data_IF_376848856323
#
_entry.id   IF_376848856323
#
_cell.length_a   1.000
_cell.length_b   1.000
_cell.length_c   1.000
_cell.angle_alpha   90.00
_cell.angle_beta   90.00
_cell.angle_gamma   90.00
#
_symmetry.space_group_name_H-M   'P 1'
#
loop_
_entity.id
_entity.type
_entity.pdbx_description
1 polymer ?
#
# COMPACT_ATOMS: atom_id res chain seq x y z
N UNK A 1 2.65 0.91 6.51
CA UNK A 1 3.20 0.70 5.30
C UNK A 1 1.99 -0.11 4.22
N UNK A 2 2.07 -1.43 3.96
CA UNK A 2 1.36 -2.41 3.40
C UNK A 2 1.09 -3.35 4.66
N UNK A 3 -0.17 -3.50 5.01
CA UNK A 3 -0.42 -4.10 6.44
C UNK A 3 -0.01 -5.79 6.52
N UNK A 4 -0.70 -6.18 5.95
CA UNK A 4 -0.67 -8.04 6.33
C UNK A 4 1.11 -8.44 5.61
N UNK A 5 1.49 -7.92 4.08
CA UNK A 5 2.84 -8.04 3.61
C UNK A 5 3.98 -7.59 4.70
N UNK A 6 3.84 -6.52 5.35
CA UNK A 6 5.10 -6.08 6.68
C UNK A 6 4.74 -6.82 7.67
N UNK A 7 3.53 -7.01 8.57
CA UNK A 7 3.22 -8.18 9.35
C UNK A 7 3.95 -9.43 9.17
N UNK A 8 4.03 -10.32 8.32
CA UNK A 8 4.35 -11.60 7.74
C UNK A 8 6.05 -11.26 7.44
N UNK A 9 6.54 -10.02 7.13
CA UNK A 9 7.88 -10.09 6.30
C UNK A 9 8.46 -9.64 7.94
N UNK A 10 7.79 -8.86 9.03
CA UNK A 10 8.67 -8.66 10.09
C UNK A 10 8.68 -9.61 10.80
N UNK A 11 7.86 -10.66 11.01
CA UNK A 11 7.46 -11.47 12.37
C UNK A 11 9.00 -12.23 12.45
N UNK A 12 9.32 -13.01 11.04
CA UNK A 12 10.60 -13.53 11.59
C UNK A 12 11.83 -12.95 12.13
N UNK A 13 12.02 -11.70 12.15
CA UNK A 13 13.16 -10.74 12.30
C UNK A 13 13.25 -10.38 13.41
N UNK A 14 11.57 -10.82 14.43
CA UNK A 14 11.46 -10.22 15.72
C UNK A 14 11.20 -11.56 16.42
N UNK A 15 10.88 -12.66 16.02
CA UNK A 15 10.20 -14.07 16.23
C UNK A 15 8.98 -13.67 16.82
N UNK A 16 8.51 -13.26 16.31
CA UNK A 16 7.31 -13.10 16.54
C UNK A 16 6.27 -14.31 16.47
N UNK A 17 5.30 -14.51 17.45
CA UNK A 17 4.48 -16.05 17.83
C UNK A 17 3.02 -15.59 17.01
N UNK A 18 2.69 -17.18 16.34
CA UNK A 18 1.51 -17.08 15.44
C UNK A 18 0.61 -15.79 15.60
N UNK A 19 0.41 -16.56 16.95
CA UNK A 19 -1.24 -15.78 17.65
C UNK A 19 -0.73 -14.40 17.46
N UNK A 20 0.61 -13.64 17.50
CA UNK A 20 0.29 -12.08 17.60
C UNK A 20 0.51 -12.03 16.40
N UNK A 21 1.17 -12.72 15.28
CA UNK A 21 0.96 -12.25 13.70
C UNK A 21 -0.54 -12.16 13.14
N UNK A 22 -1.51 -13.31 13.66
CA UNK A 22 -2.67 -13.66 13.06
C UNK A 22 -3.27 -12.33 13.83
N UNK A 23 -3.26 -11.88 14.99
CA UNK A 23 -3.74 -10.98 15.50
C UNK A 23 -3.57 -9.35 15.06
N UNK A 24 -2.30 -9.12 15.00
CA UNK A 24 -2.24 -8.05 14.20
C UNK A 24 -2.63 -8.00 12.54
N UNK A 25 -2.89 -9.32 11.95
CA UNK A 25 -3.66 -9.24 10.46
C UNK A 25 -4.72 -8.95 10.54
N UNK A 26 -5.40 -9.41 11.18
CA UNK A 26 -7.61 -9.35 11.67
C UNK A 26 -7.68 -7.92 12.22
N UNK A 27 -6.36 -7.48 12.99
CA UNK A 27 -7.29 -6.34 13.40
C UNK A 27 -6.85 -5.26 11.96
N UNK A 28 -5.78 -5.34 11.51
CA UNK A 28 -5.70 -4.51 10.50
C UNK A 28 -6.72 -4.61 8.89
N UNK A 29 -6.88 -5.81 8.90
CA UNK A 29 -8.24 -5.81 8.64
C UNK A 29 -9.45 -5.74 8.45
N UNK A 30 -9.51 -5.76 10.07
CA UNK A 30 -11.38 -5.56 9.87
C UNK A 30 -11.01 -3.64 9.84
N UNK A 31 -10.31 -3.15 10.32
CA UNK A 31 -10.23 -1.20 10.37
C UNK A 31 -10.11 -1.30 9.30
N UNK A 32 -9.40 -1.44 8.12
CA UNK A 32 -8.95 -1.44 6.75
C UNK A 32 -10.31 -1.93 6.35
N UNK A 33 -11.07 -2.64 6.03
CA UNK A 33 -12.75 -2.98 5.50
C UNK A 33 -13.48 -1.75 5.84
N UNK A 34 -13.21 -1.24 7.40
CA UNK A 34 -14.48 -0.24 7.59
C UNK A 34 -13.74 1.11 6.65
N UNK A 35 -12.51 1.37 6.87
CA UNK A 35 -12.12 2.63 6.12
C UNK A 35 -12.07 2.18 4.60
N UNK A 36 -12.16 1.17 3.93
CA UNK A 36 -12.24 0.86 2.48
C UNK A 36 -13.61 1.29 2.03
N UNK A 37 -14.44 1.55 3.05
CA UNK A 37 -15.90 1.45 2.85
C UNK A 37 -16.62 2.86 3.30
N UNK A 38 -16.33 3.57 4.52
CA UNK A 38 -15.76 4.87 4.98
C UNK A 38 -15.17 5.93 4.36
N UNK A 39 -13.74 5.96 4.42
CA UNK A 39 -12.75 7.23 3.94
C UNK A 39 -13.08 7.15 2.36
N UNK A 40 -14.26 6.63 1.73
CA UNK A 40 -13.91 7.43 0.06
C UNK A 40 -15.26 8.23 0.33
N UNK A 41 -16.24 8.72 1.28
CA UNK A 41 -16.73 9.73 1.61
C UNK A 41 -16.47 10.73 2.27
N UNK A 42 -15.73 9.98 3.16
CA UNK A 42 -14.60 10.84 4.19
C UNK A 42 -13.50 12.10 3.68
N UNK A 43 -13.05 11.10 2.50
CA UNK A 43 -12.23 11.63 1.51
C UNK A 43 -13.24 12.90 0.60
N UNK A 44 -13.83 12.57 0.47
CA UNK A 44 -14.73 13.87 -0.70
C UNK A 44 -15.33 14.77 0.48
N UNK A 45 -15.83 15.04 1.79
CA UNK A 45 -16.23 15.37 2.41
C UNK A 45 -14.94 16.37 2.78
N UNK A 46 -13.35 16.10 3.11
CA UNK A 46 -12.33 17.07 3.40
C UNK A 46 -11.88 17.47 2.91
N UNK A 47 -11.85 17.34 1.68
CA UNK A 47 -11.10 17.87 0.21
C UNK A 47 -11.78 18.15 -0.57
N UNK A 48 -13.45 18.59 -0.62
CA UNK A 48 -13.95 19.39 -1.33
C UNK A 48 -14.11 18.74 -2.88
N UNK A 49 -13.93 17.48 -2.76
CA UNK A 49 -13.62 16.25 -4.18
C UNK A 49 -12.97 16.67 -4.79
N UNK A 50 -11.43 17.13 -4.36
CA UNK A 50 -10.27 17.29 -5.09
C UNK A 50 -9.51 15.77 -5.31
N UNK A 51 -9.84 15.51 -6.32
CA UNK A 51 -9.18 13.72 -6.60
C UNK A 51 -7.56 13.34 -6.30
N UNK A 52 -6.87 14.52 -6.42
CA UNK A 52 -5.34 14.47 -5.94
C UNK A 52 -5.65 14.31 -4.69
N UNK A 53 -6.06 15.17 -3.82
CA UNK A 53 -6.28 15.49 -2.25
C UNK A 53 -6.89 14.35 -1.50
N UNK A 54 -7.74 13.43 -1.77
CA UNK A 54 -8.75 12.58 -2.14
C UNK A 54 -7.73 11.25 -2.23
N UNK A 55 -7.15 11.43 -3.40
CA UNK A 55 -6.10 10.12 -3.51
C UNK A 55 -5.04 9.92 -2.31
N UNK A 56 -4.33 11.10 -2.15
CA UNK A 56 -3.26 11.36 -1.29
C UNK A 56 -3.80 10.63 0.26
N UNK A 57 -4.63 11.32 0.79
CA UNK A 57 -5.46 10.44 1.87
C UNK A 57 -5.73 8.90 2.04
N UNK A 58 -6.23 8.74 0.98
CA UNK A 58 -6.53 7.06 0.63
C UNK A 58 -5.47 6.41 0.87
N UNK A 59 -4.41 6.95 -0.54
CA UNK A 59 -3.15 5.53 -0.26
C UNK A 59 -2.06 6.09 1.22
N UNK A 60 -2.29 6.98 1.87
CA UNK A 60 -1.81 7.39 2.72
C UNK A 60 -2.57 6.20 4.56
N UNK A 61 -3.81 6.75 4.67
CA UNK A 61 -4.58 6.30 5.48
C UNK A 61 -4.89 4.77 5.60
N UNK A 62 -5.33 4.49 4.47
CA UNK A 62 -5.78 2.60 4.86
C UNK A 62 -4.40 2.14 4.62
N UNK A 63 -4.34 0.99 5.18
CA UNK A 63 -3.36 0.24 5.80
C UNK A 63 -3.10 -0.88 4.88
N UNK A 64 -4.07 -1.23 3.95
CA UNK A 64 -3.83 -2.56 3.22
C UNK A 64 -3.92 -2.42 1.49
N UNK A 65 -3.17 -2.76 0.42
CA UNK A 65 -2.86 -1.89 -0.58
C UNK A 65 -4.46 -2.43 -1.45
N UNK A 66 -5.17 -3.68 -1.40
CA UNK A 66 -5.84 -4.29 -1.70
C UNK A 66 -7.14 -3.23 -1.43
N UNK A 67 -7.30 -2.52 -0.29
CA UNK A 67 -8.60 -1.95 0.24
C UNK A 67 -7.71 -0.65 -0.14
N UNK A 68 -6.86 -0.09 0.26
CA UNK A 68 -6.67 1.38 -1.03
C UNK A 68 -7.45 1.33 -2.14
N UNK A 69 -6.75 0.14 -3.06
CA UNK A 69 -7.19 0.07 -4.62
C UNK A 69 -9.07 0.22 -4.73
N UNK A 70 -9.52 -0.48 -3.30
CA UNK A 70 -10.88 -0.78 -3.64
C UNK A 70 -11.67 0.57 -3.31
N UNK A 71 -11.48 1.12 -1.94
CA UNK A 71 -11.53 2.73 -1.61
C UNK A 71 -11.56 3.47 -2.88
N UNK A 72 -10.34 3.42 -3.48
CA UNK A 72 -10.11 4.68 -4.40
C UNK A 72 -10.61 4.70 -5.65
N UNK A 73 -11.35 3.39 -6.13
CA UNK A 73 -12.18 2.72 -7.42
C UNK A 73 -13.28 3.05 -6.64
N UNK A 74 -13.94 2.68 -5.67
CA UNK A 74 -15.09 3.25 -5.05
C UNK A 74 -15.58 4.56 -5.02
N UNK A 75 -14.27 5.51 -4.70
CA UNK A 75 -14.45 7.24 -4.94
C UNK A 75 -14.84 7.80 -6.62
N UNK A 76 -14.11 7.18 -7.45
CA UNK A 76 -13.88 7.34 -8.59
C UNK A 76 -15.22 7.11 -8.85
N UNK A 77 -16.08 5.84 -8.84
CA UNK A 77 -16.90 5.51 -9.85
C UNK A 77 -18.63 6.44 -9.00
N UNK A 78 -18.38 6.55 -7.40
CA UNK A 78 -19.66 7.26 -6.78
C UNK A 78 -19.50 8.60 -6.88
N UNK A 79 -18.08 9.13 -6.83
CA UNK A 79 -18.63 10.85 -7.29
C UNK A 79 -18.40 11.01 -9.05
N UNK A 80 -18.45 10.33 -9.56
CA UNK A 80 -18.47 10.59 -11.23
C UNK A 80 -16.98 10.47 -11.75
N UNK A 81 -15.74 10.83 -10.93
CA UNK A 81 -14.86 11.12 -11.87
C UNK A 81 -14.38 10.34 -13.05
N UNK A 82 -14.28 11.81 -14.03
CA UNK A 82 -13.84 11.16 -15.46
C UNK A 82 -12.75 11.71 -16.14
N UNK A 83 -11.74 12.69 -15.23
CA UNK A 83 -10.59 13.45 -15.35
C UNK A 83 -9.34 12.84 -14.97
N UNK A 84 -7.92 12.91 -15.39
CA UNK A 84 -6.73 12.75 -15.44
C UNK A 84 -6.18 13.95 -14.29
N UNK A 85 -5.27 14.12 -13.24
CA UNK A 85 -5.56 11.98 -12.42
C UNK A 85 -6.86 12.00 -11.50
N UNK A 86 -7.13 10.72 -11.67
CA UNK A 86 -7.95 10.00 -11.16
C UNK A 86 -7.83 9.49 -9.99
N UNK A 87 -8.59 9.57 -8.70
CA UNK A 87 -8.04 9.13 -6.72
C UNK A 87 -7.64 7.86 -7.09
N UNK A 88 -8.15 7.12 -8.16
CA UNK A 88 -7.50 5.67 -8.14
C UNK A 88 -6.01 5.60 -8.38
N UNK A 89 -5.36 6.38 -9.24
CA UNK A 89 -4.26 6.83 -9.95
C UNK A 89 -3.06 6.81 -8.52
N UNK A 90 -3.73 8.57 -8.12
CA UNK A 90 -3.03 9.04 -7.01
C UNK A 90 -2.75 7.89 -5.87
N UNK A 91 -3.92 7.28 -5.45
CA UNK A 91 -4.25 6.17 -4.16
C UNK A 91 -3.20 5.40 -4.48
N UNK A 92 -2.95 4.55 -5.21
CA UNK A 92 -2.38 3.45 -5.49
C UNK A 92 -0.98 3.63 -5.67
N UNK A 93 -0.48 5.09 -6.43
CA UNK A 93 1.03 4.70 -6.16
C UNK A 93 1.51 5.29 -5.18
N UNK A 94 0.69 6.66 -4.17
CA UNK A 94 0.73 7.09 -3.35
C UNK A 94 1.00 5.93 -1.78
N UNK A 95 0.64 4.55 -2.24
CA UNK A 95 0.60 3.53 -1.41
C UNK A 95 1.51 2.42 -1.99
N UNK A 96 1.99 2.29 -3.42
CA UNK A 96 3.32 1.80 -3.38
C UNK A 96 4.31 2.46 -3.31
N UNK A 97 4.79 3.57 -2.79
CA UNK A 97 5.74 4.34 -2.51
C UNK A 97 5.83 3.91 -0.94
N UNK A 98 4.39 4.33 -0.29
CA UNK A 98 4.78 3.89 1.09
C UNK A 98 5.07 2.44 1.33
N UNK A 99 4.77 1.29 0.42
CA UNK A 99 5.37 0.41 0.56
C UNK A 99 6.49 -0.18 0.12
N UNK A 100 7.74 1.05 -0.68
CA UNK A 100 8.60 0.65 -0.45
C UNK A 100 9.16 1.16 0.45
N UNK A 101 9.07 1.78 1.46
CA UNK A 101 9.49 1.59 3.09
C UNK A 101 9.94 0.81 3.66
N UNK A 102 8.98 -0.49 3.67
CA UNK A 102 9.72 -1.71 4.00
C UNK A 102 10.96 -2.25 3.74
N UNK A 103 11.81 -1.90 2.37
CA UNK A 103 12.56 -2.17 2.30
C UNK A 103 13.77 -1.80 3.67
N UNK A 104 13.61 -0.19 4.04
CA UNK A 104 14.20 0.25 5.40
C UNK A 104 13.75 -0.09 6.43
N UNK A 105 12.34 -0.13 6.97
CA UNK A 105 11.26 -0.34 7.98
C UNK A 105 11.87 -1.91 8.81
N UNK A 106 11.43 -2.80 7.61
CA UNK A 106 11.86 -3.86 8.35
C UNK A 106 13.71 -4.31 8.97
N UNK A 107 14.63 -4.26 7.92
CA UNK A 107 15.85 -4.68 8.78
C UNK A 107 16.20 -3.86 9.91
N UNK A 108 15.74 -2.45 10.19
CA UNK A 108 15.59 -1.21 11.14
C UNK A 108 15.14 -2.32 12.55
N UNK A 109 13.73 -2.76 12.25
CA UNK A 109 12.98 -3.46 13.21
C UNK A 109 14.00 -4.24 13.87
N UNK A 110 13.64 -5.53 12.71
CA UNK A 110 14.85 -6.87 12.83
C UNK A 110 16.42 -6.33 13.81
N UNK A 111 17.20 -5.76 13.43
CA UNK A 111 18.13 -4.80 14.24
C UNK A 111 17.68 -4.32 15.43
N UNK A 112 16.80 -3.23 15.77
CA UNK A 112 16.82 -3.07 17.12
C UNK A 112 15.96 -3.63 17.96
N UNK A 113 15.31 -5.31 17.48
CA UNK A 113 14.62 -6.22 18.30
C UNK A 113 16.51 -7.21 18.75
N UNK A 114 16.75 -7.51 17.93
CA UNK A 114 18.22 -8.05 17.71
C UNK A 114 19.13 -7.54 19.18
N UNK A 115 19.28 -6.26 19.39
CA UNK A 115 19.62 -5.13 21.02
C UNK A 115 19.13 -5.56 21.75
N UNK A 116 17.80 -5.36 21.32
CA UNK A 116 16.88 -6.00 23.25
C UNK A 116 17.06 -7.10 23.19
N UNK A 117 16.91 -8.67 22.70
CA UNK A 117 16.89 -9.61 23.25
C UNK A 117 17.42 -10.55 22.43
N UNK A 118 19.20 -10.59 23.02
CA UNK A 118 20.21 -10.98 21.90
C UNK A 118 20.11 -12.75 22.32
N UNK A 119 19.81 -13.41 22.93
CA UNK A 119 18.98 -14.81 23.60
C UNK A 119 18.10 -15.45 22.60
N UNK A 120 17.24 -13.90 22.19
CA UNK A 120 16.01 -14.66 21.32
C UNK A 120 16.57 -14.27 20.16
N UNK A 121 17.65 -13.68 20.12
CA UNK A 121 18.05 -13.54 18.18
C UNK A 121 19.07 -14.11 17.35
N UNK A 122 19.46 -15.21 18.22
CA UNK A 122 20.41 -15.74 17.75
C UNK A 122 20.62 -16.11 16.24
N UNK A 123 21.50 -15.32 16.00
CA UNK A 123 21.93 -15.42 14.12
C UNK A 123 21.62 -15.04 13.36
N UNK A 124 20.61 -13.76 13.39
CA UNK A 124 19.74 -12.52 12.52
C UNK A 124 21.20 -11.52 11.76
N UNK A 125 22.41 -11.38 12.15
CA UNK A 125 23.53 -10.57 11.60
C UNK A 125 24.73 -11.02 10.65
N UNK A 126 24.32 -12.01 10.02
CA UNK A 126 25.54 -12.33 9.20
C UNK A 126 25.24 -11.25 7.87
N UNK A 127 26.39 -10.54 7.01
CA UNK A 127 26.16 -9.53 6.53
C UNK A 127 25.47 -9.47 5.36
N UNK A 128 25.38 -10.52 4.39
CA UNK A 128 24.53 -10.41 3.35
C UNK A 128 22.96 -10.66 3.88
N UNK A 129 22.24 -10.80 5.18
CA UNK A 129 21.18 -10.77 5.33
C UNK A 129 20.24 -9.66 4.77
N UNK A 130 20.98 -8.59 4.85
CA UNK A 130 19.44 -7.10 4.74
C UNK A 130 18.57 -7.34 3.41
N UNK A 131 19.53 -8.03 2.01
CA UNK A 131 18.87 -8.00 1.36
C UNK A 131 17.61 -9.19 1.49
N UNK A 132 17.96 -10.26 1.48
CA UNK A 132 16.81 -11.09 1.77
C UNK A 132 15.96 -10.74 2.35
N UNK A 133 15.67 -9.67 3.45
CA UNK A 133 14.18 -8.87 4.36
C UNK A 133 13.45 -7.98 3.48
N UNK A 134 14.02 -7.66 1.96
CA UNK A 134 13.46 -6.94 1.52
C UNK A 134 12.40 -7.90 0.67
N UNK A 135 10.87 -7.80 0.95
CA UNK A 135 10.21 -8.86 0.24
C UNK A 135 10.62 -8.66 -1.30
N UNK A 136 10.44 -9.69 -2.28
CA UNK A 136 10.63 -9.68 -4.07
C UNK A 136 9.69 -8.65 -4.45
N UNK A 137 8.48 -8.53 -4.39
CA UNK A 137 7.60 -7.52 -4.52
C UNK A 137 8.24 -6.09 -4.93
N UNK A 138 8.68 -5.62 -3.98
CA UNK A 138 9.24 -4.66 -4.10
C UNK A 138 9.98 -4.33 -5.06
N UNK A 139 10.69 -5.02 -5.24
CA UNK A 139 12.06 -5.49 -6.62
C UNK A 139 11.09 -5.46 -7.49
N UNK A 140 10.34 -6.48 -7.80
CA UNK A 140 9.39 -6.27 -8.91
C UNK A 140 8.46 -5.17 -9.21
N UNK A 141 8.14 -4.00 -8.39
CA UNK A 141 7.48 -2.99 -8.66
C UNK A 141 8.84 -1.69 -9.18
N UNK A 142 10.00 -1.80 -8.45
CA UNK A 142 10.69 -0.98 -8.25
C UNK A 142 11.20 -1.27 -10.11
N UNK A 143 11.02 -2.05 -10.68
CA UNK A 143 12.24 -2.70 -11.77
C UNK A 143 11.02 -2.17 -12.63
N UNK A 144 9.83 -2.44 -12.52
CA UNK A 144 9.10 -1.90 -13.84
C UNK A 144 8.21 -0.83 -13.71
N UNK A 145 8.62 0.15 -12.51
CA UNK A 145 8.61 1.40 -12.47
C UNK A 145 9.43 2.18 -13.34
N UNK A 146 11.01 1.73 -13.26
CA UNK A 146 11.98 1.99 -13.76
C UNK A 146 11.38 1.58 -15.39
N UNK A 147 11.20 0.33 -15.55
CA UNK A 147 11.13 -0.13 -17.01
C UNK A 147 10.22 1.53 -17.72
N UNK A 148 8.94 1.62 -16.97
CA UNK A 148 7.99 2.66 -17.13
C UNK A 148 8.61 3.98 -17.27
N UNK A 149 9.22 4.45 -16.78
CA UNK A 149 9.86 5.75 -16.81
C UNK A 149 10.80 5.94 -17.73
N UNK A 150 11.93 4.76 -17.70
CA UNK A 150 12.76 4.82 -18.95
C UNK A 150 11.90 4.83 -20.32
N UNK A 151 10.94 4.02 -20.67
CA UNK A 151 10.16 4.11 -21.88
C UNK A 151 9.36 5.47 -21.89
N UNK A 152 8.99 6.10 -21.36
CA UNK A 152 8.67 7.06 -21.26
C UNK A 152 9.22 8.65 -21.79
N UNK A 153 10.51 8.58 -20.54
CA UNK A 153 12.07 9.84 -21.29
C UNK A 153 12.60 8.93 -22.19
N UNK A 154 12.07 8.10 -23.32
CA UNK A 154 12.95 8.13 -24.72
C UNK A 154 12.23 7.83 -24.94
N UNK A 155 10.70 8.04 -25.21
CA UNK A 155 9.88 8.92 -26.07
C UNK A 155 10.04 9.76 -26.32
N UNK A 156 9.79 11.10 -24.78
CA UNK A 156 9.81 12.24 -25.13
C UNK A 156 11.52 12.84 -25.80
N UNK A 157 12.22 12.01 -26.06
CA UNK A 157 13.98 12.71 -26.39
C UNK A 157 14.08 12.10 -27.49
N UNK A 158 13.72 11.15 -28.33
CA UNK A 158 13.60 9.50 -29.41
C UNK A 158 12.64 9.55 -30.09
N UNK A 159 11.81 9.73 -30.11
CA UNK A 159 10.26 9.19 -30.76
C UNK A 159 9.96 7.57 -30.40
N UNK A 160 10.97 7.14 -29.85
CA UNK A 160 10.76 5.65 -29.61
C UNK A 160 10.89 4.37 -28.33
N UNK A 161 10.15 4.40 -27.69
CA UNK A 161 9.88 4.06 -26.26
C UNK A 161 10.78 2.66 -26.02
N UNK A 162 11.66 2.90 -25.02
CA UNK A 162 12.88 1.70 -24.72
C UNK A 162 14.09 1.41 -25.79
N UNK A 163 14.25 2.62 -26.76
CA UNK A 163 14.61 2.59 -28.14
C UNK A 163 13.75 1.88 -29.33
N UNK A 164 13.17 1.19 -29.30
CA UNK A 164 12.04 0.19 -30.75
C UNK A 164 10.66 0.28 -30.49
N UNK A 165 10.21 0.83 -29.29
CA UNK A 165 8.49 0.80 -29.42
C UNK A 165 8.43 2.30 -30.06
N UNK A 166 7.32 2.16 -31.30
CA UNK A 166 6.71 3.63 -31.07
C UNK A 166 5.85 3.78 -30.30
N UNK A 167 5.40 5.56 -30.30
CA UNK A 167 4.52 6.22 -29.41
C UNK A 167 3.05 5.00 -29.23
N UNK A 168 2.57 4.77 -30.33
CA UNK A 168 1.20 4.41 -30.35
C UNK A 168 1.33 2.71 -29.39
N UNK A 169 2.26 1.87 -29.90
CA UNK A 169 2.90 0.95 -29.25
C UNK A 169 2.53 0.87 -28.39
N UNK A 170 4.02 1.95 -27.58
CA UNK A 170 3.90 1.97 -25.88
C UNK A 170 2.73 2.27 -25.66
N UNK A 171 1.99 3.40 -26.12
CA UNK A 171 0.64 3.91 -25.81
C UNK A 171 -0.46 2.55 -25.59
N UNK A 172 -0.70 1.38 -26.58
CA UNK A 172 -1.03 0.23 -26.76
C UNK A 172 -0.75 -0.77 -25.56
N UNK A 173 0.48 -1.35 -25.54
CA UNK A 173 1.20 -1.63 -24.14
C UNK A 173 0.30 -1.18 -22.71
N UNK A 174 0.51 0.26 -22.57
CA UNK A 174 0.29 0.71 -21.14
C UNK A 174 -1.00 0.19 -20.75
N UNK A 175 -1.97 0.84 -21.78
CA UNK A 175 -3.41 0.59 -22.15
C UNK A 175 -3.96 -1.13 -21.35
N UNK A 176 -3.65 -2.02 -22.52
CA UNK A 176 -3.41 -2.74 -22.01
C UNK A 176 -3.11 -3.92 -20.86
N UNK A 177 -2.56 -3.29 -20.23
CA UNK A 177 -1.74 -3.14 -19.05
C UNK A 177 -2.40 -3.13 -17.85
N UNK A 178 -2.74 -1.10 -17.98
CA UNK A 178 -3.92 -1.05 -17.26
C UNK A 178 -5.32 -2.01 -16.84
N UNK A 179 -5.70 -2.41 -18.29
CA UNK A 179 -6.78 -3.45 -18.09
C UNK A 179 -6.71 -4.40 -17.88
N UNK A 180 -5.90 -5.02 -17.99
CA UNK A 180 -5.45 -6.44 -17.44
C UNK A 180 -5.15 -6.63 -15.49
N UNK A 181 -4.16 -5.11 -15.14
CA UNK A 181 -4.20 -4.93 -14.17
C UNK A 181 -5.01 -4.91 -13.14
N UNK A 182 -6.23 -4.03 -13.84
CA UNK A 182 -7.41 -4.27 -13.16
C UNK A 182 -8.83 -5.45 -13.08
N UNK A 183 -8.43 -6.45 -13.97
CA UNK A 183 -9.18 -7.75 -13.97
C UNK A 183 -8.79 -8.54 -12.95
N UNK A 184 -7.59 -8.30 -12.90
CA UNK A 184 -6.44 -9.20 -11.54
C UNK A 184 -6.78 -8.53 -10.45
N UNK A 185 -6.22 -7.43 -10.39
CA UNK A 185 -6.64 -6.76 -8.81
C UNK A 185 -8.29 -7.02 -8.47
N UNK A 186 -9.54 -6.86 -9.28
CA UNK A 186 -10.74 -7.21 -8.79
C UNK A 186 -10.78 -8.75 -8.30
N UNK A 187 -10.30 -9.31 -9.17
CA UNK A 187 -10.14 -10.89 -8.94
C UNK A 187 -9.39 -11.13 -7.47
N UNK A 188 -8.27 -10.73 -7.24
CA UNK A 188 -7.70 -10.58 -6.24
C UNK A 188 -8.98 -9.90 -4.98
N UNK A 189 -9.40 -9.36 -5.30
CA UNK A 189 -9.79 -8.47 -4.47
C UNK A 189 -11.23 -9.13 -3.88
N UNK A 190 -11.82 -10.03 -5.23
CA UNK A 190 -13.12 -11.10 -4.48
C UNK A 190 -12.47 -12.37 -3.61
N UNK A 191 -11.54 -12.46 -3.92
CA UNK A 191 -10.40 -13.92 -3.32
C UNK A 191 -10.15 -13.18 -1.66
N UNK A 192 -9.94 -12.11 -1.57
CA UNK A 192 -9.74 -11.63 -0.62
C UNK A 192 -10.41 -11.67 0.67
N UNK A 193 -12.22 -11.30 -0.15
CA UNK A 193 -13.41 -11.17 0.37
C UNK A 193 -13.84 -12.23 0.94
N UNK A 194 -13.56 -13.43 0.06
CA UNK A 194 -14.15 -14.80 0.27
C UNK A 194 -13.02 -15.34 1.48
N UNK A 195 -11.60 -15.13 1.25
CA UNK A 195 -10.78 -15.33 2.50
C UNK A 195 -10.94 -14.89 4.19
N UNK A 196 -11.83 -14.11 4.32
CA UNK A 196 -11.80 -13.30 4.90
C UNK A 196 -12.74 -13.80 6.07
N UNK A 197 -12.03 -15.08 7.09
CA UNK A 197 -12.73 -16.08 8.18
C UNK A 197 -13.12 -14.97 9.38
N UNK A 198 -14.69 -14.37 9.08
CA UNK A 198 -14.99 -13.31 10.57
C UNK A 198 -14.92 -14.34 11.86
N UNK A 199 -14.78 -15.77 11.57
CA UNK A 199 -14.80 -16.55 12.60
C UNK A 199 -13.29 -16.35 13.41
N UNK A 200 -12.29 -15.79 12.90
CA UNK A 200 -11.18 -15.54 13.73
C UNK A 200 -10.91 -14.37 14.76
N UNK A 201 -11.64 -13.53 13.91
CA UNK A 201 -12.22 -12.38 15.09
C UNK A 201 -12.72 -12.59 16.37
N UNK A 202 -13.58 -13.67 16.28
CA UNK A 202 -14.82 -14.39 17.71
C UNK A 202 -13.27 -14.24 18.74
N UNK A 203 -11.96 -14.65 18.81
CA UNK A 203 -11.29 -14.47 20.12
C UNK A 203 -10.01 -14.02 20.05
N UNK A 204 -10.84 -12.25 19.61
CA UNK A 204 -9.96 -11.54 19.51
C UNK A 204 -10.44 -10.57 20.58
N UNK A 205 -9.45 -11.10 21.83
CA UNK A 205 -9.94 -9.75 23.59
C UNK A 205 -10.14 -8.17 23.15
N UNK A 206 -10.44 -7.79 23.66
CA UNK A 206 -11.19 -5.81 23.55
C UNK A 206 -10.09 -5.63 23.42
N UNK A 207 -8.74 -5.96 24.52
CA UNK A 207 -7.53 -4.89 24.64
C UNK A 207 -6.98 -4.75 23.36
N UNK A 208 -6.28 -5.72 22.54
CA UNK A 208 -6.09 -5.93 20.88
C UNK A 208 -6.61 -4.65 19.98
N UNK A 209 -7.67 -5.13 20.29
CA UNK A 209 -8.66 -4.09 19.15
C UNK A 209 -8.67 -2.70 19.79
N UNK A 210 -8.84 -2.68 20.93
CA UNK A 210 -8.30 -0.98 21.35
C UNK A 210 -7.63 -0.14 20.44
N UNK A 211 -6.03 -1.40 20.83
CA UNK A 211 -4.36 -0.76 20.38
C UNK A 211 -4.68 -0.67 19.01
N UNK A 212 -5.41 -1.46 18.53
CA UNK A 212 -5.23 -1.59 17.01
C UNK A 212 -6.29 -0.53 16.32
N UNK A 213 -7.59 0.30 17.08
CA UNK A 213 -8.48 1.39 16.76
C UNK A 213 -7.60 2.69 16.91
N UNK A 214 -7.04 2.67 17.71
CA UNK A 214 -6.47 4.02 18.33
C UNK A 214 -4.61 4.20 17.30
N UNK A 215 -3.92 3.06 16.92
CA UNK A 215 -3.36 3.27 15.93
C UNK A 215 -3.87 2.95 14.47
N UNK A 216 -5.23 2.93 13.75
CA UNK A 216 -5.58 3.36 13.10
C UNK A 216 -6.05 4.50 12.44
N UNK A 217 -6.69 5.08 13.84
CA UNK A 217 -7.22 6.55 13.93
C UNK A 217 -5.64 7.20 14.08
N UNK A 218 -4.66 7.48 14.99
CA UNK A 218 -4.03 7.63 14.56
C UNK A 218 -2.89 7.94 13.04
N UNK A 219 -3.11 6.98 12.44
CA UNK A 219 -2.52 7.07 11.19
C UNK A 219 -3.45 7.76 9.90
N UNK A 220 -4.78 7.20 10.50
CA UNK A 220 -5.83 8.57 9.81
C UNK A 220 -5.30 9.95 10.08
N UNK A 221 -5.43 9.81 11.09
CA UNK A 221 -5.21 12.18 11.13
C UNK A 221 -3.48 12.30 10.97
N UNK A 222 -2.83 11.15 11.00
CA UNK A 222 -1.26 12.25 10.70
C UNK A 222 -1.49 12.34 9.09
N UNK A 223 -2.03 11.07 8.60
CA UNK A 223 -2.32 11.38 7.17
C UNK A 223 -3.09 12.22 6.84
N UNK A 224 -4.40 12.97 7.38
CA UNK A 224 -5.14 13.98 7.27
C UNK A 224 -4.08 15.55 7.55
N UNK A 225 -3.28 15.16 8.34
CA UNK A 225 -2.40 16.40 8.46
C UNK A 225 -1.37 16.84 7.59
N UNK A 226 -0.94 15.52 7.27
CA UNK A 226 0.01 15.77 6.32
C UNK A 226 -0.48 15.81 4.64
N UNK A 227 -1.40 15.42 4.32
CA UNK A 227 -2.10 16.12 3.67
C UNK A 227 -2.58 17.54 3.24
N UNK A 228 -2.69 18.29 4.55
CA UNK A 228 -3.69 19.42 4.89
C UNK A 228 -1.87 20.33 4.35
N UNK A 229 -0.56 19.59 5.51
CA UNK A 229 0.22 20.77 5.27
C UNK A 229 1.12 20.25 3.81
N UNK A 230 0.91 19.25 3.28
CA UNK A 230 2.17 19.15 2.29
C UNK A 230 1.14 19.00 0.57
N UNK A 231 0.12 18.52 0.91
CA UNK A 231 -0.44 18.48 -0.26
C UNK A 231 -0.37 19.74 -1.85
N UNK A 232 -0.45 21.11 -0.44
CA UNK A 232 -0.23 22.05 -1.53
C UNK A 232 0.75 22.16 -2.15
N UNK A 233 2.17 21.77 -1.86
CA UNK A 233 2.88 21.52 -2.23
C UNK A 233 3.39 20.52 -3.74
N UNK A 234 2.34 19.78 -3.55
CA UNK A 234 1.95 18.84 -4.51
C UNK A 234 1.51 19.48 -5.95
N UNK A 235 1.96 19.95 -7.02
CA UNK A 235 1.33 19.81 -8.05
C UNK A 235 1.20 18.90 -8.89
N UNK A 236 0.13 17.98 -9.33
CA UNK A 236 -0.08 16.80 -10.23
C UNK A 236 -0.91 17.57 -11.46
#
# INVERSE_FOLDING_TARGET
>A
ICGASAIVATAPGIRAKQEEVAYAIANITVFGIAAMFLYPYLANALFGGDQALGGLFLGTSIHETAQVTGAALMYDQTFGVTGSPCCADVAVVTKLVRNLSMAAVIPFMAYLYARTDPERTGAATGGTGWVRLVPLFVLGFLALAAIRSIGDGTLGGGGLALGFLGEGAWGDVISRTKQLSGYTLTTAMAAVGLGTAFGSLRGLGLRPFCVGLFAAAMVGVAAFVAVLLLGPLVSI
#
